data_IF_826719761827
#
_entry.id   IF_826719761827
#
_cell.length_a   1.000
_cell.length_b   1.000
_cell.length_c   1.000
_cell.angle_alpha   90.00
_cell.angle_beta   90.00
_cell.angle_gamma   90.00
#
_symmetry.space_group_name_H-M   'P 1'
#
loop_
_entity.id
_entity.type
_entity.pdbx_description
1 polymer ?
#
# COMPACT_ATOMS: atom_id res chain seq x y z
N UNK A 1 -10.88 -39.68 14.44
CA UNK A 1 -11.53 -39.32 12.67
C UNK A 1 -10.96 -38.16 12.78
N UNK A 2 -10.00 -37.20 12.46
CA UNK A 2 -9.76 -35.90 12.22
C UNK A 2 -9.77 -35.57 10.64
N UNK A 3 -11.56 -35.05 10.71
CA UNK A 3 -12.20 -34.47 9.85
C UNK A 3 -10.89 -33.37 8.43
N UNK A 4 -10.19 -33.90 7.81
CA UNK A 4 -9.65 -33.33 6.96
C UNK A 4 -10.86 -31.96 6.29
N UNK A 5 -10.48 -31.16 6.74
CA UNK A 5 -10.66 -29.74 6.61
C UNK A 5 -10.02 -29.33 5.71
N UNK A 6 -10.69 -29.28 4.19
CA UNK A 6 -9.94 -28.70 3.04
C UNK A 6 -9.88 -27.49 3.26
N UNK A 7 -8.68 -26.98 3.22
CA UNK A 7 -8.08 -25.69 3.31
C UNK A 7 -9.04 -24.73 2.88
N UNK A 8 -9.91 -23.45 2.83
CA UNK A 8 -10.54 -23.10 2.15
C UNK A 8 -10.20 -22.43 1.13
N UNK A 9 -10.79 -22.64 -0.22
CA UNK A 9 -10.32 -22.43 -1.53
C UNK A 9 -10.00 -21.08 -1.61
N UNK A 10 -8.55 -20.58 -1.97
CA UNK A 10 -8.48 -19.17 -2.72
C UNK A 10 -9.99 -18.93 -3.29
N UNK A 11 -10.62 -18.12 -3.77
CA UNK A 11 -11.46 -17.79 -4.80
C UNK A 11 -11.20 -16.29 -4.94
N UNK A 12 -10.76 -16.12 -6.41
CA UNK A 12 -10.78 -14.46 -6.75
C UNK A 12 -11.61 -14.38 -7.50
N UNK A 13 -12.81 -13.42 -7.59
CA UNK A 13 -13.68 -13.20 -7.96
C UNK A 13 -14.31 -11.82 -7.92
N UNK A 14 -15.45 -11.50 -8.99
CA UNK A 14 -15.67 -9.89 -9.07
C UNK A 14 -16.88 -9.69 -7.81
N UNK A 15 -16.67 -8.74 -6.90
CA UNK A 15 -17.46 -8.71 -5.60
C UNK A 15 -19.01 -7.69 -6.34
N UNK A 16 -20.17 -9.05 -5.84
CA UNK A 16 -21.28 -8.00 -6.33
C UNK A 16 -22.10 -7.77 -5.11
N UNK A 17 -22.44 -8.51 -3.77
CA UNK A 17 -22.52 -8.47 -2.63
C UNK A 17 -22.12 -6.77 -1.94
N UNK A 18 -22.64 -5.79 -2.04
CA UNK A 18 -22.39 -4.58 -0.97
C UNK A 18 -21.36 -4.64 0.26
N UNK A 19 -21.51 -5.74 1.04
CA UNK A 19 -20.91 -5.73 2.28
C UNK A 19 -19.41 -6.06 1.95
N UNK A 20 -19.54 -7.31 1.39
CA UNK A 20 -18.02 -7.39 0.68
C UNK A 20 -16.95 -6.62 -0.21
N UNK A 21 -17.62 -5.87 -0.96
CA UNK A 21 -17.66 -4.59 -1.65
C UNK A 21 -16.83 -3.57 -1.00
N UNK A 22 -17.75 -3.27 0.20
CA UNK A 22 -17.36 -2.13 1.51
C UNK A 22 -16.06 -2.53 2.52
N UNK A 23 -16.21 -4.43 2.82
CA UNK A 23 -14.90 -5.15 3.38
C UNK A 23 -13.46 -4.46 2.68
N UNK A 24 -14.16 -5.03 1.23
CA UNK A 24 -12.13 -4.92 -0.21
C UNK A 24 -12.40 -3.36 0.03
N UNK A 25 -12.81 -2.37 0.00
CA UNK A 25 -12.91 -0.98 -0.28
C UNK A 25 -11.91 -0.19 1.09
N UNK A 26 -12.39 -1.07 2.18
CA UNK A 26 -11.76 -1.12 3.70
C UNK A 26 -10.24 -1.02 4.07
N UNK A 27 -10.38 -2.72 2.97
CA UNK A 27 -8.88 -3.29 3.33
C UNK A 27 -7.94 -2.26 2.27
N UNK A 28 -8.09 -1.42 1.13
CA UNK A 28 -7.29 -0.59 0.81
C UNK A 28 -7.17 0.88 1.09
N UNK A 29 -8.50 1.21 1.62
CA UNK A 29 -8.00 2.42 2.25
C UNK A 29 -7.53 2.21 4.11
N UNK A 30 -7.39 1.39 4.69
CA UNK A 30 -7.02 0.31 5.27
C UNK A 30 -5.12 0.52 5.03
N UNK A 31 -4.88 -0.36 3.64
CA UNK A 31 -3.45 0.17 3.03
C UNK A 31 -2.58 1.19 2.76
N UNK A 32 -3.86 2.25 2.42
CA UNK A 32 -3.28 3.72 2.25
C UNK A 32 -2.95 4.22 3.37
N UNK A 33 -3.97 4.12 4.60
CA UNK A 33 -3.13 4.59 6.11
C UNK A 33 -2.46 4.12 6.67
N UNK A 34 -2.15 2.63 6.68
CA UNK A 34 -0.43 2.14 6.73
C UNK A 34 0.57 2.72 6.07
N UNK A 35 0.34 3.27 4.48
CA UNK A 35 1.60 4.08 3.98
C UNK A 35 1.92 4.69 4.80
N UNK A 36 1.34 5.97 5.91
CA UNK A 36 2.31 6.60 6.97
C UNK A 36 2.75 6.03 7.57
N UNK A 37 2.40 5.11 8.67
CA UNK A 37 3.84 3.54 8.94
C UNK A 37 5.05 3.72 8.29
N UNK A 38 4.77 3.26 6.59
CA UNK A 38 5.91 3.32 6.28
C UNK A 38 6.77 4.30 5.96
N UNK A 39 6.48 5.33 5.60
CA UNK A 39 7.02 6.97 5.88
C UNK A 39 7.45 7.24 6.77
N UNK A 40 6.89 7.08 8.26
CA UNK A 40 7.45 7.21 9.35
C UNK A 40 8.95 6.55 9.29
N UNK A 41 8.64 5.51 9.31
CA UNK A 41 9.87 4.44 9.49
C UNK A 41 10.90 4.76 8.40
N UNK A 42 10.97 5.04 7.27
CA UNK A 42 11.63 5.48 6.35
C UNK A 42 12.53 6.95 6.44
N UNK A 43 11.61 8.04 7.01
CA UNK A 43 11.73 9.18 7.45
C UNK A 43 12.89 9.32 9.00
N UNK A 44 12.57 8.22 10.01
CA UNK A 44 13.51 8.02 11.25
C UNK A 44 14.26 7.61 10.65
N UNK A 45 14.87 6.78 10.00
CA UNK A 45 16.22 5.78 9.66
C UNK A 45 16.63 6.49 8.55
N UNK A 46 16.94 7.42 7.64
CA UNK A 46 16.90 8.19 6.93
C UNK A 46 18.25 8.45 6.89
N UNK A 47 19.88 8.28 6.64
CA UNK A 47 20.67 9.00 7.11
C UNK A 47 21.15 10.45 7.17
N UNK A 48 20.66 11.22 6.30
CA UNK A 48 20.25 12.90 6.71
C UNK A 48 19.78 13.01 8.03
N UNK A 49 17.95 12.43 8.04
CA UNK A 49 17.35 12.65 9.89
C UNK A 49 18.33 11.77 10.60
N UNK A 50 19.10 10.75 10.93
CA UNK A 50 19.82 10.60 11.54
C UNK A 50 20.80 11.44 11.93
N UNK A 51 21.52 11.49 11.32
CA UNK A 51 22.58 12.95 10.85
C UNK A 51 22.45 14.43 11.44
N UNK A 52 21.32 14.80 11.22
CA UNK A 52 20.58 15.90 11.83
C UNK A 52 20.30 15.50 13.50
N UNK A 53 19.44 14.34 13.52
CA UNK A 53 19.51 14.16 14.79
C UNK A 53 20.74 14.51 16.08
N UNK A 54 21.39 13.09 15.58
CA UNK A 54 22.68 13.40 16.30
C UNK A 54 23.17 14.72 16.50
N UNK A 55 23.36 15.44 15.61
CA UNK A 55 24.04 16.97 15.98
C UNK A 55 23.38 17.40 16.57
N UNK A 56 22.27 17.47 16.84
CA UNK A 56 21.20 18.17 17.87
C UNK A 56 21.67 17.79 19.20
N UNK A 57 21.48 16.19 19.65
CA UNK A 57 22.38 15.45 20.55
C UNK A 57 23.37 16.21 21.21
N UNK A 58 24.31 16.16 20.12
CA UNK A 58 25.75 17.08 20.57
C UNK A 58 25.65 17.77 20.79
N UNK A 59 24.78 18.94 20.38
CA UNK A 59 24.98 20.38 20.18
C UNK A 59 24.25 20.55 21.82
N UNK A 60 23.09 20.11 21.98
CA UNK A 60 22.21 19.73 23.59
C UNK A 60 23.74 18.91 24.82
N UNK A 61 23.96 18.29 24.36
CA UNK A 61 25.38 17.74 25.52
C UNK A 61 26.36 18.84 25.34
N UNK A 62 27.40 19.38 24.69
CA UNK A 62 28.14 20.20 24.52
C UNK A 62 27.63 21.33 25.22
N UNK A 63 26.73 22.08 24.74
CA UNK A 63 26.12 23.42 25.12
C UNK A 63 25.39 23.51 26.20
N UNK A 64 25.12 22.37 26.93
CA UNK A 64 24.00 22.62 27.69
C UNK A 64 25.63 22.20 29.31
N UNK A 65 26.76 21.77 28.88
CA UNK A 65 27.13 21.46 29.67
C UNK A 65 26.83 20.47 30.02
N UNK A 66 25.88 19.40 29.95
CA UNK A 66 25.63 18.11 30.67
C UNK A 66 26.79 17.67 30.57
N UNK A 67 27.82 17.22 31.96
CA UNK A 67 28.41 16.55 32.48
C UNK A 67 28.03 14.89 32.58
N UNK A 68 28.77 13.82 33.35
CA UNK A 68 28.29 12.96 33.62
C UNK A 68 26.53 12.96 34.58
N UNK A 69 26.57 13.72 34.59
CA UNK A 69 25.27 13.91 35.53
C UNK A 69 24.05 13.20 34.72
N UNK A 70 23.72 11.84 35.33
CA UNK A 70 22.86 11.30 34.65
C UNK A 70 21.47 11.72 34.78
N UNK A 71 20.80 12.42 35.85
CA UNK A 71 19.91 13.12 36.37
C UNK A 71 19.25 14.04 35.04
N UNK A 72 20.09 14.94 34.54
CA UNK A 72 19.88 15.77 33.45
C UNK A 72 20.04 15.04 32.08
N UNK A 73 21.03 14.04 32.29
CA UNK A 73 20.88 13.37 30.59
C UNK A 73 18.93 12.37 30.92
N UNK A 74 18.64 12.11 31.46
CA UNK A 74 17.07 11.62 31.69
C UNK A 74 16.18 12.54 31.50
N UNK A 75 16.17 13.51 31.76
CA UNK A 75 15.37 14.38 31.44
C UNK A 75 15.94 15.46 29.73
N UNK A 76 16.54 15.82 29.28
CA UNK A 76 16.75 16.19 28.04
C UNK A 76 16.84 15.35 26.23
N UNK A 77 17.51 14.22 27.17
CA UNK A 77 17.69 13.08 25.75
C UNK A 77 16.08 12.29 25.38
N UNK A 78 15.09 11.89 26.67
CA UNK A 78 13.39 11.71 25.97
C UNK A 78 13.07 12.80 25.54
N UNK A 79 13.24 14.02 25.79
CA UNK A 79 12.98 15.30 25.17
C UNK A 79 13.51 15.81 24.38
N UNK A 80 14.60 15.64 23.37
CA UNK A 80 15.19 15.95 22.42
C UNK A 80 14.38 14.74 21.49
N UNK A 81 14.40 13.23 21.55
CA UNK A 81 14.12 11.92 20.87
C UNK A 81 12.55 12.23 20.77
N UNK A 82 11.62 12.55 21.95
CA UNK A 82 10.00 13.18 21.68
C UNK A 82 9.87 13.84 20.65
N UNK A 83 10.44 15.42 20.49
CA UNK A 83 10.46 16.60 19.39
C UNK A 83 11.22 15.76 17.98
N UNK A 84 11.76 14.95 17.88
CA UNK A 84 11.89 14.51 16.54
C UNK A 84 11.05 13.30 16.00
N UNK A 85 10.74 12.84 17.48
CA UNK A 85 9.42 11.70 16.70
C UNK A 85 7.74 12.82 16.47
N UNK A 86 7.99 13.59 16.95
CA UNK A 86 7.06 14.56 16.98
C UNK A 86 6.62 15.67 15.38
N UNK A 87 8.26 15.51 15.08
CA UNK A 87 8.44 16.54 14.24
C UNK A 87 8.05 15.34 12.48
N UNK A 88 8.97 14.32 12.78
CA UNK A 88 8.25 13.49 11.95
C UNK A 88 6.87 13.22 11.85
N UNK A 89 6.33 12.61 13.01
CA UNK A 89 4.58 12.76 12.76
C UNK A 89 3.80 14.04 12.22
N UNK A 90 4.43 14.75 12.13
CA UNK A 90 4.23 16.60 11.75
C UNK A 90 4.25 16.09 10.02
N UNK A 91 6.00 15.78 9.30
CA UNK A 91 5.73 15.97 8.55
C UNK A 91 5.25 14.12 7.29
N UNK A 92 4.63 13.58 8.51
CA UNK A 92 3.77 12.27 7.51
C UNK A 92 2.29 12.32 7.64
N UNK A 93 2.07 13.43 8.47
CA UNK A 93 0.85 13.78 8.17
C UNK A 93 -0.13 14.50 7.20
N UNK A 94 0.77 14.36 6.02
CA UNK A 94 0.46 14.32 4.74
C UNK A 94 -0.35 13.82 3.72
N UNK A 95 0.02 12.31 4.23
CA UNK A 95 -0.43 11.07 4.23
C UNK A 95 -2.22 11.21 4.34
N UNK A 96 -2.44 11.52 5.53
CA UNK A 96 -3.67 11.70 6.41
C UNK A 96 -4.70 12.34 5.68
N UNK A 97 -3.88 13.73 5.08
CA UNK A 97 -5.21 14.29 3.93
C UNK A 97 -5.32 13.82 2.51
N UNK A 98 -4.65 13.05 2.01
CA UNK A 98 -4.68 12.21 0.96
C UNK A 98 -5.71 11.11 1.08
N UNK A 99 -5.51 10.20 2.18
CA UNK A 99 -6.74 9.52 2.53
C UNK A 99 -7.92 9.77 2.61
N UNK A 100 -8.07 10.92 3.33
CA UNK A 100 -9.29 11.71 4.05
C UNK A 100 -10.07 12.70 2.40
N UNK A 101 -8.86 13.51 1.48
CA UNK A 101 -9.58 14.05 0.49
C UNK A 101 -10.11 12.86 -1.10
N UNK A 102 -9.27 11.50 -1.23
CA UNK A 102 -10.10 10.89 -1.59
C UNK A 102 -11.60 10.29 -1.61
N UNK A 103 -12.58 10.37 -3.00
CA UNK A 103 -13.93 10.19 -2.86
C UNK A 103 -13.75 8.65 -3.15
N UNK A 104 -13.32 7.56 -2.07
CA UNK A 104 -13.37 6.55 -1.93
C UNK A 104 -15.10 5.86 -2.25
N UNK A 105 -15.98 6.27 -2.39
CA UNK A 105 -17.40 6.07 -1.85
C UNK A 105 -17.61 6.25 -3.76
N UNK A 106 -16.33 7.14 -4.98
CA UNK A 106 -17.36 7.24 -6.33
C UNK A 106 -16.46 6.07 -6.94
N UNK A 107 -15.61 5.50 -5.97
CA UNK A 107 -14.45 4.35 -6.68
C UNK A 107 -15.49 2.69 -6.40
N UNK A 108 -16.43 2.86 -5.34
CA UNK A 108 -17.32 1.90 -4.98
C UNK A 108 -18.78 1.93 -6.43
N UNK A 109 -19.25 3.41 -6.83
CA UNK A 109 -20.26 3.47 -7.75
C UNK A 109 -20.06 2.85 -9.30
N UNK A 110 -18.60 3.39 -9.25
CA UNK A 110 -18.39 3.39 -10.65
C UNK A 110 -17.22 2.43 -11.13
N UNK A 111 -16.75 1.95 -10.30
CA UNK A 111 -15.80 1.03 -10.70
C UNK A 111 -16.29 -0.45 -9.94
N UNK A 112 -15.76 -1.69 -10.75
CA UNK A 112 -15.43 -3.02 -10.78
C UNK A 112 -14.64 -3.72 -9.70
N UNK A 113 -15.19 -3.98 -8.50
CA UNK A 113 -14.10 -4.41 -7.35
C UNK A 113 -13.91 -5.82 -7.44
N UNK A 114 -12.71 -6.34 -7.66
CA UNK A 114 -12.19 -7.83 -7.67
C UNK A 114 -11.89 -8.10 -5.84
N UNK A 115 -12.29 -9.00 -5.42
CA UNK A 115 -12.01 -9.59 -3.82
C UNK A 115 -11.22 -10.95 -4.31
N UNK A 116 -10.06 -10.97 -3.54
CA UNK A 116 -9.70 -12.27 -3.36
C UNK A 116 -10.25 -12.63 -1.76
N UNK A 117 -11.23 -13.76 -1.45
CA UNK A 117 -11.47 -14.27 -0.54
C UNK A 117 -10.95 -15.63 0.07
N UNK A 118 -10.43 -15.73 1.34
CA UNK A 118 -10.41 -16.89 1.65
C UNK A 118 -11.09 -17.58 3.33
N UNK A 119 -11.88 -18.58 3.14
CA UNK A 119 -13.41 -18.81 3.56
C UNK A 119 -14.09 -17.75 3.36
N UNK A 120 -14.24 -17.17 5.01
CA UNK A 120 -15.27 -15.69 4.62
C UNK A 120 -14.45 -14.85 4.52
N UNK A 121 -13.75 -14.23 4.66
CA UNK A 121 -12.63 -13.17 4.84
C UNK A 121 -11.72 -12.62 3.04
N UNK A 122 -12.03 -11.25 3.30
CA UNK A 122 -11.09 -10.87 1.79
C UNK A 122 -10.09 -10.62 2.31
N UNK A 123 -9.09 -11.20 1.65
CA UNK A 123 -7.93 -11.06 2.30
C UNK A 123 -7.18 -10.48 0.80
N UNK A 124 -7.69 -9.89 -0.33
CA UNK A 124 -7.62 -9.26 -0.96
C UNK A 124 -8.22 -8.37 -1.87
N UNK A 125 -7.76 -7.31 -2.43
CA UNK A 125 -8.48 -6.77 -3.18
C UNK A 125 -8.38 -5.92 -4.44
N UNK A 126 -8.90 -5.69 -5.62
CA UNK A 126 -8.43 -4.99 -6.49
C UNK A 126 -9.63 -3.99 -7.26
N UNK A 127 -9.80 -2.51 -7.22
CA UNK A 127 -10.51 -1.64 -7.82
C UNK A 127 -10.14 -1.68 -9.44
N UNK A 128 -11.17 -1.72 -9.96
CA UNK A 128 -10.38 -1.48 -11.79
C UNK A 128 -11.80 -0.88 -12.36
N UNK A 129 -11.21 0.26 -13.20
CA UNK A 129 -12.55 1.01 -13.71
C UNK A 129 -12.20 0.21 -15.57
N UNK A 130 -13.44 0.02 -16.05
CA UNK A 130 -13.50 -0.45 -17.03
C UNK A 130 -13.79 0.36 -18.38
N UNK A 131 -13.44 0.82 -19.34
CA UNK A 131 -13.91 1.63 -20.34
C UNK A 131 -13.70 0.80 -21.35
N UNK A 132 -15.52 0.72 -22.13
CA UNK A 132 -15.80 -0.70 -23.01
C UNK A 132 -15.43 0.05 -24.37
N UNK A 133 -15.47 1.74 -24.43
CA UNK A 133 -15.25 2.22 -25.78
C UNK A 133 -13.63 2.10 -26.22
N UNK A 134 -12.55 1.87 -25.28
CA UNK A 134 -11.05 2.27 -25.33
C UNK A 134 -10.60 0.70 -25.21
N UNK A 135 -11.36 0.15 -24.95
CA UNK A 135 -11.04 -1.56 -24.21
C UNK A 135 -10.00 -1.47 -23.25
N UNK A 136 -10.16 -0.68 -22.09
CA UNK A 136 -8.89 -0.47 -21.18
C UNK A 136 -9.67 -0.56 -20.15
N UNK A 137 -8.55 -1.63 -19.23
CA UNK A 137 -8.64 -1.85 -18.15
C UNK A 137 -8.10 -1.03 -16.80
N UNK A 138 -8.07 0.16 -16.15
CA UNK A 138 -7.76 0.55 -15.29
C UNK A 138 -7.57 0.30 -13.81
N UNK A 139 -6.53 0.12 -13.34
CA UNK A 139 -6.23 -0.41 -11.61
C UNK A 139 -6.42 0.65 -11.40
N UNK A 140 -7.21 1.17 -10.62
CA UNK A 140 -7.26 2.33 -9.34
C UNK A 140 -6.50 2.17 -8.20
N UNK A 141 -6.92 0.79 -7.64
CA UNK A 141 -6.37 0.66 -6.13
C UNK A 141 -6.00 -1.17 -5.84
N UNK A 142 -5.34 -1.39 -5.43
CA UNK A 142 -4.99 -3.22 -5.00
C UNK A 142 -4.20 -3.38 -3.64
N UNK A 143 -4.73 -4.25 -2.83
CA UNK A 143 -4.11 -4.77 -1.56
C UNK A 143 -4.14 -6.22 -1.42
N UNK A 144 -2.93 -6.45 -0.58
CA UNK A 144 -3.41 -7.66 0.43
C UNK A 144 -3.07 -7.48 1.55
N UNK A 145 -3.89 -7.87 2.22
CA UNK A 145 -4.06 -8.24 4.03
C UNK A 145 -2.33 -8.61 4.47
N UNK A 146 -1.72 -8.03 5.31
CA UNK A 146 -0.67 -7.64 5.67
C UNK A 146 -0.21 -9.03 6.21
N UNK A 147 -1.09 -10.06 6.64
CA UNK A 147 -0.51 -11.24 7.09
C UNK A 147 -0.26 -12.13 5.84
N UNK A 148 -1.20 -11.98 4.87
CA UNK A 148 -0.82 -12.89 4.07
C UNK A 148 0.04 -12.47 2.61
N UNK A 149 0.78 -11.06 2.63
CA UNK A 149 2.05 -10.63 2.16
C UNK A 149 2.81 -11.29 1.97
N UNK A 150 3.32 -11.35 0.92
CA UNK A 150 4.98 -12.39 0.83
C UNK A 150 4.77 -13.76 0.16
N UNK A 151 3.69 -14.28 0.11
CA UNK A 151 3.18 -15.53 -0.20
C UNK A 151 2.63 -16.02 -2.18
N UNK A 152 2.81 -14.46 -2.63
CA UNK A 152 2.44 -15.10 -3.95
C UNK A 152 1.01 -14.29 -4.12
N UNK A 153 0.16 -14.42 -3.13
CA UNK A 153 -1.50 -13.69 -3.27
C UNK A 153 -1.63 -12.60 -4.32
N UNK A 154 -0.57 -11.62 -4.18
CA UNK A 154 -0.53 -10.13 -5.01
C UNK A 154 -0.12 -10.59 -6.62
N UNK A 155 0.37 -11.61 -6.63
CA UNK A 155 0.67 -12.24 -7.80
C UNK A 155 -0.48 -12.67 -8.91
N UNK A 156 -1.08 -13.88 -7.91
CA UNK A 156 -2.55 -14.42 -8.57
C UNK A 156 -3.53 -13.44 -8.64
N UNK A 157 -3.89 -12.37 -7.43
CA UNK A 157 -4.80 -11.26 -7.57
C UNK A 157 -5.13 -10.72 -9.54
N UNK A 158 -3.19 -9.85 -9.31
CA UNK A 158 -2.81 -9.04 -10.50
C UNK A 158 -3.21 -10.25 -11.89
N UNK A 159 -2.71 -11.38 -11.97
CA UNK A 159 -3.20 -12.57 -12.96
C UNK A 159 -4.73 -12.73 -12.95
N UNK A 160 -5.18 -13.35 -11.85
CA UNK A 160 -6.88 -13.48 -12.52
C UNK A 160 -7.81 -12.11 -12.84
N UNK A 161 -7.24 -10.28 -12.12
CA UNK A 161 -7.73 -9.32 -12.66
C UNK A 161 -7.34 -8.95 -14.48
N UNK A 162 -6.69 -9.90 -14.71
CA UNK A 162 -5.64 -9.69 -16.21
C UNK A 162 -7.09 -10.41 -16.88
N UNK A 163 -7.19 -12.09 -16.56
CA UNK A 163 -8.22 -12.53 -17.11
C UNK A 163 -9.50 -12.17 -17.21
N UNK A 164 -10.06 -11.74 -15.87
CA UNK A 164 -11.37 -10.94 -15.77
C UNK A 164 -11.32 -10.00 -16.73
N UNK A 165 -10.54 -9.01 -16.80
CA UNK A 165 -10.25 -7.66 -17.36
C UNK A 165 -10.64 -8.23 -18.98
N UNK A 166 -9.97 -8.94 -19.49
CA UNK A 166 -9.77 -9.76 -21.00
C UNK A 166 -10.95 -10.26 -21.39
N UNK A 167 -11.47 -11.24 -20.17
CA UNK A 167 -12.65 -12.01 -20.92
C UNK A 167 -13.95 -11.25 -20.61
N UNK A 168 -13.96 -9.69 -20.38
CA UNK A 168 -14.73 -8.90 -19.99
C UNK A 168 -14.94 -7.69 -21.38
N UNK A 169 -13.25 -7.11 -21.45
CA UNK A 169 -13.50 -6.28 -22.93
C UNK A 169 -12.97 -6.98 -23.74
N UNK A 170 -12.87 -8.13 -24.19
CA UNK A 170 -11.91 -9.08 -25.32
C UNK A 170 -10.86 -9.29 -25.06
N UNK A 171 -9.83 -9.71 -26.07
CA UNK A 171 -8.74 -10.44 -26.07
C UNK A 171 -7.43 -9.22 -26.14
N UNK A 172 -7.78 -7.89 -26.82
CA UNK A 172 -6.97 -6.59 -27.04
C UNK A 172 -7.04 -5.94 -25.77
N UNK A 173 -7.88 -6.03 -24.78
CA UNK A 173 -8.17 -4.98 -23.90
C UNK A 173 -6.38 -4.21 -23.43
N UNK A 174 -6.76 -3.29 -22.67
CA UNK A 174 -4.98 -3.58 -22.12
C UNK A 174 -5.99 -3.15 -21.12
N UNK A 175 -4.38 -3.81 -19.75
CA UNK A 175 -4.40 -3.67 -17.91
C UNK A 175 -3.48 -2.53 -17.87
N UNK A 176 -3.79 -1.73 -17.13
CA UNK A 176 -2.56 -0.70 -16.50
C UNK A 176 -2.87 -0.43 -15.59
N UNK A 177 -1.84 0.01 -14.47
CA UNK A 177 -2.05 0.85 -13.63
C UNK A 177 -2.54 2.31 -13.61
N UNK A 178 -3.31 3.13 -13.20
CA UNK A 178 -3.97 4.35 -13.05
C UNK A 178 -2.55 5.44 -12.65
N UNK A 179 -2.20 6.39 -13.10
CA UNK A 179 -1.41 7.36 -12.92
C UNK A 179 -1.50 8.09 -11.05
N UNK A 180 -2.76 7.89 -11.31
CA UNK A 180 -3.13 8.60 -9.53
C UNK A 180 -3.54 7.50 -9.14
N UNK A 181 -3.58 6.38 -9.20
CA UNK A 181 -4.02 4.82 -7.97
C UNK A 181 -3.38 5.26 -6.68
N UNK A 182 -4.48 4.71 -6.16
CA UNK A 182 -4.43 4.26 -4.62
C UNK A 182 -2.69 4.66 -3.63
N UNK A 183 -1.83 3.44 -4.13
CA UNK A 183 -0.84 3.43 -4.02
C UNK A 183 0.09 5.02 -4.82
N UNK A 184 -0.02 5.36 -5.58
CA UNK A 184 1.01 6.70 -6.23
C UNK A 184 1.64 7.71 -5.53
N UNK A 185 0.45 7.82 -4.60
CA UNK A 185 0.53 9.46 -3.84
C UNK A 185 2.09 8.98 -2.83
N UNK A 186 2.95 9.68 -3.39
CA UNK A 186 4.08 9.95 -2.32
C UNK A 186 4.10 11.66 -2.32
N UNK A 187 3.92 12.65 -1.03
CA UNK A 187 3.36 13.34 -0.57
C UNK A 187 5.23 14.31 -0.30
N UNK A 188 6.16 12.49 0.34
CA UNK A 188 7.37 13.72 0.78
C UNK A 188 8.14 13.66 -0.29
N UNK A 189 9.35 14.18 0.40
CA UNK A 189 10.66 14.62 -0.89
C UNK A 189 11.19 12.85 -1.39
N UNK A 190 11.48 13.23 -2.26
CA UNK A 190 12.32 11.94 -3.70
C UNK A 190 12.62 11.25 -2.85
N UNK A 191 14.17 11.84 -1.70
CA UNK A 191 15.13 10.92 -1.17
C UNK A 191 14.30 9.90 -0.19
N UNK A 192 12.89 10.30 0.69
CA UNK A 192 12.37 9.23 1.03
C UNK A 192 11.53 8.34 0.68
N UNK A 193 11.42 8.36 -0.83
CA UNK A 193 9.96 7.68 -1.74
C UNK A 193 10.58 6.40 -1.63
N UNK A 194 12.15 5.79 -1.36
CA UNK A 194 12.76 4.47 -1.79
C UNK A 194 11.73 3.55 -1.97
N UNK A 195 11.14 3.20 -0.33
CA UNK A 195 10.40 1.77 -0.14
C UNK A 195 9.72 1.86 -0.93
N UNK A 196 8.81 3.33 -1.57
CA UNK A 196 7.48 3.27 -2.08
C UNK A 196 7.65 2.61 -3.77
N UNK A 197 9.05 3.46 -4.29
CA UNK A 197 9.20 3.20 -5.50
C UNK A 197 9.81 1.80 -6.17
N UNK A 198 10.22 0.87 -4.70
CA UNK A 198 10.41 -0.67 -4.68
C UNK A 198 9.37 -1.22 -5.02
N UNK A 199 8.26 -0.75 -4.27
CA UNK A 199 6.96 -1.70 -4.32
C UNK A 199 6.25 -1.54 -5.61
N UNK A 200 6.37 -0.59 -5.83
CA UNK A 200 5.65 0.29 -7.58
C UNK A 200 6.45 -0.99 -8.27
N UNK A 201 7.65 -0.54 -8.57
CA UNK A 201 8.56 -1.45 -9.82
C UNK A 201 8.52 -2.84 -9.08
N UNK A 202 7.93 -3.50 -8.02
CA UNK A 202 7.65 -4.42 -7.94
C UNK A 202 6.18 -5.01 -8.72
N UNK A 203 5.14 -4.26 -8.33
CA UNK A 203 3.89 -4.23 -8.95
C UNK A 203 3.65 -3.96 -9.97
N UNK A 204 4.31 -3.11 -11.35
CA UNK A 204 4.84 -2.75 -12.27
C UNK A 204 5.41 -4.53 -12.67
N UNK A 205 5.80 -4.71 -12.43
CA UNK A 205 6.85 -6.09 -12.55
C UNK A 205 6.15 -7.02 -12.83
N UNK A 206 4.84 -7.54 -11.48
CA UNK A 206 3.87 -8.95 -11.43
C UNK A 206 2.79 -8.44 -12.80
N UNK A 207 2.60 -7.25 -12.35
CA UNK A 207 1.64 -6.96 -13.88
C UNK A 207 1.50 -7.28 -15.03
N UNK A 208 3.22 -6.76 -15.35
CA UNK A 208 3.89 -7.11 -16.76
C UNK A 208 3.78 -8.91 -17.12
N UNK A 209 4.17 -9.51 -16.22
CA UNK A 209 4.63 -10.61 -15.82
C UNK A 209 2.85 -11.61 -16.06
N UNK A 210 1.84 -11.13 -15.71
CA UNK A 210 0.67 -11.42 -15.53
C UNK A 210 0.39 -11.24 -17.13
N UNK A 211 0.24 -10.08 -17.70
CA UNK A 211 -0.10 -10.18 -18.78
C UNK A 211 0.74 -10.91 -20.02
N UNK A 212 1.96 -11.05 -19.77
CA UNK A 212 2.85 -12.09 -20.57
C UNK A 212 2.18 -13.64 -20.94
N UNK A 213 2.30 -13.93 -19.46
CA UNK A 213 1.74 -15.17 -19.06
C UNK A 213 -0.10 -15.68 -19.79
N UNK A 214 -0.48 -14.17 -19.71
CA UNK A 214 -1.94 -14.40 -20.68
C UNK A 214 -1.98 -14.24 -22.19
N UNK A 215 -0.88 -13.85 -22.45
CA UNK A 215 -0.51 -13.57 -24.23
C UNK A 215 -0.33 -15.29 -24.66
N UNK A 216 1.09 -15.75 -23.58
CA UNK A 216 1.53 -16.93 -23.86
C UNK A 216 -0.05 -18.21 -23.71
N UNK A 217 -0.38 -18.04 -22.88
CA UNK A 217 -2.07 -19.29 -22.97
C UNK A 217 -3.02 -18.83 -23.59
N UNK A 218 -3.14 -17.43 -24.62
CA UNK A 218 -4.20 -17.34 -25.54
C UNK A 218 -3.86 -17.53 -26.91
N UNK A 219 -2.50 -18.08 -26.85
CA UNK A 219 -2.16 -18.82 -28.46
C UNK A 219 -2.05 -20.27 -28.79
#
# INVERSE_FOLDING_TARGET
>A
MYESVEPPPLAIEILTDPKEKKDALKLIVDSVAQQRQTASRALIFHPICLSIFTACLAMAHYGAKIGNDISTMLIIYPGIILTYLVAIRYFTSAYIRIAEETNWLDWMKEDTIIGARFGDEIIGAVILRLDHTEKTAIIRGWTTRSRYRGRGLGSDVLSETVKISKGLLGKDCTVEFAPDHANSHMPLYSIFNGPFLTREAKAKKVLGAALKDWDKGGN
#
